data_IF_734665411909
#
_entry.id   IF_734665411909
#
_cell.length_a   1.000
_cell.length_b   1.000
_cell.length_c   1.000
_cell.angle_alpha   90.00
_cell.angle_beta   90.00
_cell.angle_gamma   90.00
#
_symmetry.space_group_name_H-M   'P 1'
#
loop_
_entity.id
_entity.type
_entity.pdbx_description
1 polymer ?
#
# COMPACT_ATOMS: atom_id res chain seq x y z
N UNK A 1 34.03 -41.91 12.17
CA UNK A 1 32.50 -41.11 12.11
C UNK A 1 31.88 -41.52 10.95
N UNK A 2 30.72 -41.92 10.79
CA UNK A 2 30.62 -41.78 8.76
C UNK A 2 29.80 -40.50 8.54
N UNK A 3 29.85 -40.73 6.87
CA UNK A 3 29.82 -39.13 6.01
C UNK A 3 28.15 -39.09 6.53
N UNK A 4 27.23 -39.77 6.69
CA UNK A 4 26.05 -39.43 7.47
C UNK A 4 25.62 -38.66 8.40
N UNK A 5 26.33 -38.23 9.72
CA UNK A 5 26.34 -37.35 10.40
C UNK A 5 26.42 -35.66 9.88
N UNK A 6 26.99 -35.69 9.11
CA UNK A 6 27.47 -34.13 8.37
C UNK A 6 26.13 -33.61 7.07
N UNK A 7 25.23 -34.55 6.56
CA UNK A 7 24.26 -34.69 5.53
C UNK A 7 23.09 -33.72 5.82
N UNK A 8 22.60 -33.60 7.24
CA UNK A 8 21.51 -32.70 7.69
C UNK A 8 21.76 -31.40 7.22
N UNK A 9 22.78 -30.41 7.19
CA UNK A 9 22.51 -29.39 6.19
C UNK A 9 22.82 -29.29 4.72
N UNK A 10 22.51 -30.23 4.06
CA UNK A 10 22.06 -30.09 2.99
C UNK A 10 20.83 -28.81 2.53
N UNK A 11 20.37 -28.54 2.63
CA UNK A 11 19.86 -27.44 2.31
C UNK A 11 18.90 -27.42 0.61
N UNK A 12 19.45 -28.39 0.40
CA UNK A 12 19.34 -28.41 -1.43
C UNK A 12 18.01 -29.56 -1.57
N UNK A 13 17.18 -29.52 -1.10
CA UNK A 13 15.95 -30.88 -1.10
C UNK A 13 14.44 -29.94 -1.60
N UNK A 14 14.48 -29.00 -1.05
CA UNK A 14 12.81 -28.31 -1.23
C UNK A 14 12.44 -26.89 -1.98
N UNK A 15 12.54 -27.79 -3.64
CA UNK A 15 12.32 -26.78 -4.85
C UNK A 15 10.39 -26.58 -4.42
N UNK A 16 9.94 -25.97 -3.90
CA UNK A 16 8.44 -25.75 -3.86
C UNK A 16 8.06 -24.81 -5.16
N UNK A 17 7.54 -25.64 -6.17
CA UNK A 17 6.82 -24.93 -7.56
C UNK A 17 5.07 -25.31 -7.77
N UNK A 18 4.82 -24.32 -8.31
CA UNK A 18 3.64 -24.92 -9.13
C UNK A 18 3.39 -24.02 -10.51
N UNK A 19 2.22 -24.40 -10.92
CA UNK A 19 1.98 -23.55 -12.29
C UNK A 19 0.85 -22.80 -11.87
N UNK A 20 0.17 -22.85 -10.92
CA UNK A 20 -1.25 -22.13 -10.35
C UNK A 20 -0.77 -21.49 -9.34
N UNK A 21 0.18 -21.03 -8.58
CA UNK A 21 0.61 -20.26 -7.70
C UNK A 21 1.96 -19.76 -7.35
N UNK A 22 2.24 -18.85 -7.16
CA UNK A 22 3.46 -17.79 -6.98
C UNK A 22 3.84 -18.04 -5.18
N UNK A 23 5.24 -18.48 -5.49
CA UNK A 23 5.42 -18.21 -3.73
C UNK A 23 6.42 -16.84 -3.76
N UNK A 24 5.98 -16.68 -3.02
CA UNK A 24 6.57 -15.16 -2.46
C UNK A 24 6.92 -15.03 -0.98
N UNK A 25 7.21 -13.51 -0.78
CA UNK A 25 7.93 -13.77 0.40
C UNK A 25 6.47 -12.61 0.93
N UNK A 26 6.25 -12.90 2.09
CA UNK A 26 5.39 -12.32 2.85
C UNK A 26 5.63 -11.62 3.95
N UNK A 27 7.14 -11.70 4.82
CA UNK A 27 7.17 -11.15 5.69
C UNK A 27 8.67 -11.10 6.52
N UNK A 28 8.94 -11.07 7.31
CA UNK A 28 10.34 -11.90 8.60
C UNK A 28 9.31 -12.40 9.72
N UNK A 29 10.27 -12.77 10.61
CA UNK A 29 10.02 -13.21 12.02
C UNK A 29 11.04 -11.97 12.39
N UNK A 30 10.58 -11.31 13.19
CA UNK A 30 10.92 -10.51 13.71
C UNK A 30 11.94 -10.74 14.96
N UNK A 31 13.27 -10.30 15.61
CA UNK A 31 13.93 -11.12 16.17
C UNK A 31 14.53 -10.45 17.60
N UNK A 32 14.24 -11.32 18.51
CA UNK A 32 14.78 -11.25 19.98
C UNK A 32 15.97 -12.65 19.86
N UNK A 33 15.88 -13.47 19.14
CA UNK A 33 16.78 -14.89 19.35
C UNK A 33 17.57 -15.21 18.27
N UNK A 34 17.74 -14.96 17.32
CA UNK A 34 18.72 -15.06 16.34
C UNK A 34 18.24 -15.40 15.06
N UNK A 35 17.00 -16.52 14.51
CA UNK A 35 16.23 -16.72 13.78
C UNK A 35 15.82 -16.48 12.68
N UNK A 36 16.77 -15.53 11.68
CA UNK A 36 16.50 -14.24 10.41
C UNK A 36 15.68 -15.08 9.15
N UNK A 37 14.63 -15.76 9.80
CA UNK A 37 13.89 -16.50 8.67
C UNK A 37 13.02 -15.66 7.78
N UNK A 38 12.57 -16.04 6.54
CA UNK A 38 11.52 -15.61 5.72
C UNK A 38 10.21 -15.86 5.71
N UNK A 39 9.04 -15.49 6.06
CA UNK A 39 7.92 -16.16 5.61
C UNK A 39 7.65 -15.84 4.56
N UNK A 40 7.20 -17.67 3.67
CA UNK A 40 7.00 -17.36 2.34
C UNK A 40 5.29 -17.88 2.23
N UNK A 41 5.02 -17.50 1.47
CA UNK A 41 3.63 -17.72 1.32
C UNK A 41 2.91 -17.97 0.04
N UNK A 42 2.14 -18.80 -0.36
CA UNK A 42 1.88 -19.49 -1.74
C UNK A 42 0.38 -18.29 -1.84
N UNK A 43 0.46 -17.46 -3.55
CA UNK A 43 -0.48 -16.63 -3.75
C UNK A 43 -1.08 -17.07 -5.08
N UNK A 44 -2.62 -17.17 -5.27
CA UNK A 44 -3.19 -17.21 -6.86
C UNK A 44 -3.04 -15.82 -7.52
N UNK A 45 -2.17 -15.92 -8.45
CA UNK A 45 -1.87 -14.49 -9.67
C UNK A 45 -3.51 -13.91 -10.10
N UNK A 46 -4.31 -15.12 -9.56
CA UNK A 46 -5.60 -14.99 -10.27
C UNK A 46 -6.88 -13.93 -9.43
N UNK A 47 -6.34 -14.27 -8.45
CA UNK A 47 -7.03 -13.76 -7.10
C UNK A 47 -7.12 -12.29 -7.12
N UNK A 48 -5.49 -11.32 -7.88
CA UNK A 48 -5.26 -9.80 -7.76
C UNK A 48 -3.60 -9.78 -7.47
N UNK A 49 -3.39 -8.64 -7.02
CA UNK A 49 -2.50 -7.95 -7.26
C UNK A 49 -2.08 -7.61 -5.57
N UNK A 50 -0.82 -7.90 -5.14
CA UNK A 50 -0.15 -7.59 -3.82
C UNK A 50 0.52 -6.07 -3.87
N UNK A 51 -0.61 -4.89 -3.42
CA UNK A 51 -0.03 -3.46 -3.58
C UNK A 51 1.33 -3.48 -2.03
N UNK A 52 1.93 -3.06 -2.78
CA UNK A 52 2.53 -2.41 -1.28
C UNK A 52 2.46 -0.98 -1.36
N UNK A 53 1.98 -0.83 -0.13
CA UNK A 53 0.97 0.37 0.62
C UNK A 53 1.93 1.44 1.01
N UNK A 54 2.96 2.64 1.08
CA UNK A 54 3.08 3.81 1.16
C UNK A 54 2.03 4.64 1.82
N UNK A 55 2.13 5.45 2.93
CA UNK A 55 1.58 6.39 3.35
C UNK A 55 2.06 7.29 4.27
N UNK A 56 1.96 8.94 4.02
CA UNK A 56 2.35 9.28 4.50
C UNK A 56 1.26 10.83 5.42
N UNK A 57 0.53 11.01 6.35
CA UNK A 57 -0.46 11.90 6.99
C UNK A 57 -0.05 12.72 7.68
N UNK A 58 -0.46 13.74 7.81
CA UNK A 58 -0.06 15.12 8.64
C UNK A 58 -1.25 14.57 9.76
N UNK A 59 -1.17 14.28 10.63
CA UNK A 59 -1.68 13.37 11.64
C UNK A 59 -2.23 12.37 11.71
N UNK A 60 -3.01 11.78 12.77
CA UNK A 60 -3.02 10.59 13.57
C UNK A 60 -4.36 9.90 12.13
N UNK A 61 -4.16 8.65 11.12
CA UNK A 61 -5.01 8.46 10.21
C UNK A 61 -5.14 6.80 10.29
N UNK A 62 -6.98 6.62 10.19
CA UNK A 62 -7.04 5.31 9.67
C UNK A 62 -7.18 5.13 8.31
N UNK A 63 -6.79 4.11 7.62
CA UNK A 63 -6.78 3.73 6.57
C UNK A 63 -7.29 2.42 5.59
N UNK A 64 -8.72 2.81 4.98
CA UNK A 64 -9.47 1.47 4.80
C UNK A 64 -9.50 1.48 3.23
N UNK A 65 -9.22 -0.15 2.73
CA UNK A 65 -9.76 -0.68 1.61
C UNK A 65 -11.29 -1.23 1.60
N UNK A 66 -11.87 -0.75 0.91
CA UNK A 66 -13.39 -1.41 0.72
C UNK A 66 -13.96 -1.38 1.92
N UNK A 67 -14.07 -1.11 2.87
CA UNK A 67 -14.09 -0.53 3.97
C UNK A 67 -13.83 -1.39 5.17
N UNK A 68 -12.51 -2.33 4.87
CA UNK A 68 -11.92 -2.54 5.61
C UNK A 68 -10.47 -2.13 6.10
N UNK A 69 -10.18 -2.47 7.26
CA UNK A 69 -8.69 -1.89 7.64
C UNK A 69 -7.66 -3.43 6.98
N UNK A 70 -6.62 -2.65 6.41
CA UNK A 70 -5.86 -3.84 5.44
C UNK A 70 -4.78 -4.98 6.79
N UNK A 71 -5.02 -5.64 6.54
CA UNK A 71 -4.24 -6.79 7.90
C UNK A 71 -2.69 -6.68 7.69
N UNK A 72 -2.42 -6.07 6.72
CA UNK A 72 -0.75 -5.61 6.05
C UNK A 72 -0.61 -4.54 5.28
N UNK A 73 0.54 -4.15 5.62
CA UNK A 73 1.02 -3.31 4.05
C UNK A 73 0.93 -3.87 2.67
N UNK A 74 1.43 -5.10 2.65
CA UNK A 74 0.89 -5.83 1.40
C UNK A 74 -0.49 -6.39 1.08
N UNK A 75 -1.02 -5.87 1.14
CA UNK A 75 -2.36 -6.29 1.13
C UNK A 75 -2.93 -7.34 -0.24
N UNK A 76 -3.16 -8.57 -0.47
CA UNK A 76 -3.88 -8.47 -1.92
C UNK A 76 -4.77 -8.14 -2.16
N UNK A 77 -4.72 -7.15 -2.96
CA UNK A 77 -6.42 -6.80 -3.52
C UNK A 77 -6.60 -7.10 -4.55
N UNK A 78 -8.11 -7.69 -5.37
CA UNK A 78 -8.95 -8.49 -6.55
C UNK A 78 -8.54 -7.79 -7.75
N UNK A 79 -9.09 -8.14 -8.55
CA UNK A 79 -9.17 -7.42 -9.66
C UNK A 79 -10.29 -6.72 -9.51
N UNK A 80 -10.60 -5.73 -10.32
CA UNK A 80 -11.89 -4.73 -10.11
C UNK A 80 -11.96 -3.38 -9.49
N UNK A 81 -12.96 -2.71 -9.55
CA UNK A 81 -13.06 -1.31 -8.57
C UNK A 81 -13.31 -1.68 -7.23
N UNK A 82 -12.27 -0.63 -7.04
CA UNK A 82 -11.76 -0.71 -5.44
C UNK A 82 -11.86 0.74 -4.84
N UNK A 83 -11.78 0.63 -3.50
CA UNK A 83 -11.89 2.45 -3.01
C UNK A 83 -10.93 2.34 -2.04
N UNK A 84 -9.91 3.11 -2.02
CA UNK A 84 -9.14 3.92 -1.00
C UNK A 84 -9.83 4.70 0.25
N UNK A 85 -9.66 4.38 0.98
CA UNK A 85 -10.38 5.41 2.25
C UNK A 85 -9.44 5.76 3.32
N UNK A 86 -9.62 7.27 3.98
CA UNK A 86 -8.98 7.31 4.77
C UNK A 86 -9.67 8.26 5.66
N UNK A 87 -9.51 8.11 6.85
CA UNK A 87 -10.19 9.22 7.86
C UNK A 87 -8.90 9.91 9.01
N UNK A 88 -8.66 11.01 8.81
CA UNK A 88 -7.11 11.58 9.42
C UNK A 88 -8.05 12.58 10.44
N UNK A 89 -7.85 12.40 11.72
CA UNK A 89 -8.39 12.99 12.93
C UNK A 89 -8.12 14.97 13.09
N UNK A 90 -7.20 15.03 12.50
CA UNK A 90 -6.55 16.30 12.79
C UNK A 90 -5.46 16.91 11.17
N UNK A 91 -5.86 17.86 10.47
CA UNK A 91 -4.72 18.63 9.97
C UNK A 91 -4.24 19.34 9.67
N UNK A 92 -3.12 20.15 9.64
CA UNK A 92 -2.72 21.45 9.26
C UNK A 92 -2.89 21.69 7.63
N UNK A 93 -3.85 23.04 8.10
CA UNK A 93 -4.52 23.70 6.40
C UNK A 93 -3.05 24.04 5.39
N UNK A 94 -1.83 24.51 5.50
CA UNK A 94 -0.92 24.75 5.29
C UNK A 94 -0.19 23.77 4.40
N UNK A 95 -0.30 22.61 4.77
CA UNK A 95 1.07 21.35 4.27
C UNK A 95 0.46 20.59 3.90
N UNK A 96 1.26 19.56 3.28
CA UNK A 96 0.19 18.10 2.86
C UNK A 96 -0.39 17.20 3.54
N UNK A 97 -1.60 17.15 3.55
CA UNK A 97 -2.76 16.18 4.27
C UNK A 97 -2.88 14.81 3.87
N UNK A 98 -1.95 14.84 2.52
CA UNK A 98 -1.95 13.07 2.68
C UNK A 98 -0.91 13.02 1.46
N UNK A 99 0.00 11.89 1.32
CA UNK A 99 1.10 11.33 0.41
C UNK A 99 0.78 9.88 0.67
N UNK A 100 0.35 9.47 -0.92
CA UNK A 100 0.01 7.76 -0.50
C UNK A 100 0.90 7.33 -2.35
N UNK A 101 0.99 6.22 -1.77
CA UNK A 101 2.08 4.71 -3.00
C UNK A 101 1.08 3.60 -2.83
N UNK A 102 0.33 3.03 -3.32
CA UNK A 102 0.04 1.76 -3.72
C UNK A 102 1.05 0.87 -5.11
N UNK A 103 1.82 0.54 -5.20
CA UNK A 103 2.47 0.08 -6.08
C UNK A 103 2.39 -1.62 -5.94
N UNK A 104 2.55 -2.32 -7.05
CA UNK A 104 3.25 -3.57 -7.63
C UNK A 104 4.14 -3.83 -8.51
N UNK A 105 4.75 -3.73 -8.94
CA UNK A 105 6.19 -3.86 -9.49
C UNK A 105 6.43 -5.40 -9.80
N UNK A 106 6.15 -6.04 -10.78
CA UNK A 106 6.25 -7.14 -11.10
C UNK A 106 7.96 -7.32 -11.68
N UNK A 107 9.57 -7.07 -10.74
CA UNK A 107 10.46 -7.02 -11.49
C UNK A 107 11.58 -7.48 -10.90
N UNK A 108 12.28 -7.62 -10.94
CA UNK A 108 13.52 -8.52 -10.89
C UNK A 108 14.40 -8.67 -9.94
N UNK A 109 14.58 -7.71 -8.91
CA UNK A 109 15.36 -6.75 -7.81
C UNK A 109 14.93 -7.52 -6.48
N UNK A 110 13.28 -7.94 -6.51
CA UNK A 110 13.48 -8.86 -5.30
C UNK A 110 14.16 -10.11 -5.23
N UNK A 111 14.92 -10.86 -4.48
CA UNK A 111 15.69 -12.22 -4.22
C UNK A 111 14.26 -13.25 -4.37
N UNK A 112 13.30 -13.36 -4.94
CA UNK A 112 11.89 -13.53 -4.79
C UNK A 112 11.81 -13.77 -6.31
N UNK A 113 12.69 -15.08 -7.47
CA UNK A 113 12.03 -15.07 -8.57
C UNK A 113 10.88 -15.72 -8.51
N UNK A 114 9.98 -14.86 -9.27
CA UNK A 114 8.43 -14.81 -9.70
C UNK A 114 8.59 -16.14 -10.53
N UNK A 115 8.52 -17.28 -10.52
CA UNK A 115 8.23 -17.98 -11.66
C UNK A 115 7.41 -17.97 -12.76
N UNK A 116 6.16 -17.30 -12.75
CA UNK A 116 5.79 -17.04 -13.91
C UNK A 116 6.13 -15.79 -14.91
N UNK A 117 6.41 -16.07 -16.11
CA UNK A 117 6.94 -15.79 -17.06
C UNK A 117 6.02 -15.14 -18.12
N UNK A 118 4.75 -14.75 -17.35
CA UNK A 118 3.68 -14.05 -18.13
C UNK A 118 3.50 -12.71 -17.79
N UNK A 119 4.21 -12.46 -16.55
CA UNK A 119 4.38 -10.79 -17.09
C UNK A 119 3.17 -10.05 -16.38
N UNK A 120 3.37 -9.89 -14.76
CA UNK A 120 2.60 -8.83 -14.10
C UNK A 120 2.44 -7.64 -15.12
N UNK A 121 1.35 -6.81 -15.22
CA UNK A 121 1.38 -5.62 -15.29
C UNK A 121 1.53 -5.02 -14.08
N UNK A 122 2.51 -3.84 -14.09
CA UNK A 122 2.96 -2.69 -13.65
C UNK A 122 1.63 -1.94 -13.00
N UNK A 123 1.09 -2.34 -11.34
CA UNK A 123 -0.05 -1.21 -11.09
C UNK A 123 0.45 -0.24 -10.12
N UNK A 124 -0.46 0.83 -10.05
CA UNK A 124 0.11 1.75 -9.15
C UNK A 124 -1.41 2.80 -9.42
N UNK A 125 -1.23 2.97 -7.89
CA UNK A 125 -2.59 3.30 -7.45
C UNK A 125 -1.14 4.93 -6.27
N UNK A 126 -1.60 6.12 -6.94
CA UNK A 126 -0.30 7.61 -6.60
C UNK A 126 -1.51 8.30 -5.89
N UNK A 127 -1.01 9.60 -4.93
CA UNK A 127 -1.64 10.25 -4.66
C UNK A 127 -1.43 11.48 -6.00
N UNK A 128 -2.10 11.99 -6.90
CA UNK A 128 -2.01 12.98 -7.98
C UNK A 128 -3.08 13.92 -7.90
N UNK A 129 -2.77 14.95 -8.28
CA UNK A 129 -3.15 16.34 -7.97
C UNK A 129 -4.15 16.68 -9.33
N UNK A 130 -4.96 15.81 -9.75
CA UNK A 130 -5.79 15.34 -10.79
C UNK A 130 -7.46 15.30 -10.57
N UNK A 131 -7.32 15.38 -9.81
CA UNK A 131 -8.93 15.73 -9.04
C UNK A 131 -9.36 14.46 -8.68
N UNK A 132 -9.32 13.23 -8.68
CA UNK A 132 -9.13 11.71 -8.47
C UNK A 132 -9.72 10.82 -7.36
N UNK A 133 -8.68 12.50 -6.16
CA UNK A 133 -8.54 12.31 -4.55
C UNK A 133 -9.65 13.13 -4.45
N UNK A 134 -10.36 12.54 -3.28
CA UNK A 134 -12.14 13.92 -3.61
C UNK A 134 -11.45 13.02 -1.55
N UNK A 135 -12.87 14.38 -1.14
CA UNK A 135 -12.43 14.51 0.25
C UNK A 135 -13.70 15.56 1.06
N UNK A 136 -14.43 15.10 2.28
CA UNK A 136 -15.51 16.15 2.72
C UNK A 136 -14.91 16.46 3.94
N UNK A 137 -15.34 17.53 4.90
CA UNK A 137 -15.07 17.75 5.69
C UNK A 137 -15.93 17.90 6.90
N UNK A 138 -17.73 17.46 6.44
CA UNK A 138 -18.45 16.98 6.97
C UNK A 138 -18.68 15.27 6.87
N UNK A 139 -18.88 15.04 8.32
CA UNK A 139 -18.91 13.55 8.73
C UNK A 139 -20.05 12.22 7.57
N UNK A 140 -19.24 11.46 7.04
CA UNK A 140 -20.18 10.51 6.55
C UNK A 140 -21.34 10.05 7.59
N UNK A 141 -22.44 10.12 6.68
CA UNK A 141 -23.75 8.95 8.03
C UNK A 141 -23.19 8.06 7.86
N UNK A 142 -22.77 6.87 7.59
CA UNK A 142 -22.10 5.31 8.20
C UNK A 142 -21.32 5.21 7.32
N UNK A 143 -20.62 3.95 7.08
CA UNK A 143 -19.35 3.27 6.59
C UNK A 143 -19.78 3.30 5.04
N UNK A 144 -20.94 3.60 4.33
CA UNK A 144 -21.41 3.49 2.80
C UNK A 144 -20.18 4.07 2.28
N UNK A 145 -19.71 5.22 2.10
CA UNK A 145 -18.37 6.27 2.14
C UNK A 145 -16.66 5.42 1.41
N UNK A 146 -16.81 4.55 2.07
CA UNK A 146 -15.97 3.32 1.96
C UNK A 146 -16.04 1.99 0.67
N UNK A 147 -17.13 2.65 0.11
CA UNK A 147 -17.39 1.98 -1.22
C UNK A 147 -17.56 1.76 -2.01
N UNK A 148 -17.51 0.99 -3.45
CA UNK A 148 -17.70 1.48 -4.31
C UNK A 148 -18.76 2.37 -5.23
N UNK A 149 -19.70 1.92 -4.52
CA UNK A 149 -21.44 2.72 -5.02
C UNK A 149 -21.66 3.73 -4.22
N UNK A 150 -20.93 3.80 -3.54
CA UNK A 150 -21.21 5.55 -3.04
C UNK A 150 -20.88 6.43 -3.62
N UNK A 151 -21.84 7.62 -3.76
CA UNK A 151 -21.74 8.98 -4.25
C UNK A 151 -21.18 10.13 -3.31
N UNK A 152 -20.84 10.11 -4.12
CA UNK A 152 -19.53 11.85 -3.78
C UNK A 152 -19.26 12.68 -4.47
N UNK A 153 -20.04 13.23 -5.28
CA UNK A 153 -20.88 14.05 -5.81
C UNK A 153 -20.18 15.82 -5.63
N UNK A 154 -21.09 15.75 -4.15
CA UNK A 154 -20.73 17.15 -3.10
C UNK A 154 -19.54 16.65 -2.49
N UNK A 155 -18.73 15.70 -3.15
CA UNK A 155 -16.80 15.46 -2.26
C UNK A 155 -16.37 16.74 -2.75
N UNK A 156 -14.85 17.72 -2.72
CA UNK A 156 -14.22 17.94 -3.09
C UNK A 156 -12.85 17.64 -3.38
N UNK A 157 -12.27 17.78 -4.71
CA UNK A 157 -11.16 17.30 -5.18
C UNK A 157 -9.55 17.75 -4.39
N UNK A 158 -9.28 17.35 -3.56
CA UNK A 158 -7.91 17.51 -2.87
C UNK A 158 -6.60 18.54 -3.92
N UNK A 159 -6.20 19.45 -3.12
CA UNK A 159 -5.37 20.35 -3.87
C UNK A 159 -3.88 19.91 -3.99
N UNK A 160 -2.93 20.46 -4.69
CA UNK A 160 -1.77 20.01 -4.72
C UNK A 160 -0.82 20.96 -3.57
N UNK A 161 0.00 20.33 -2.65
CA UNK A 161 0.36 21.14 -1.10
C UNK A 161 2.04 20.10 -1.44
N UNK A 162 2.64 20.90 -1.89
CA UNK A 162 4.09 20.14 -1.85
C UNK A 162 4.76 20.19 -0.60
N UNK A 163 4.70 21.16 -0.02
CA UNK A 163 4.87 21.20 1.71
C UNK A 163 4.23 20.48 3.06
N UNK A 164 5.75 19.96 3.03
CA UNK A 164 5.22 18.89 4.62
C UNK A 164 5.48 19.91 5.86
N UNK A 165 4.49 19.28 6.48
CA UNK A 165 4.50 20.31 7.91
C UNK A 165 6.39 19.64 8.79
N UNK A 166 6.61 21.30 8.97
CA UNK A 166 7.77 20.66 9.92
C UNK A 166 7.61 19.61 11.49
N UNK A 167 8.71 18.83 11.11
CA UNK A 167 8.49 17.69 12.35
C UNK A 167 8.69 18.60 13.62
N UNK A 168 7.77 17.95 14.83
CA UNK A 168 8.39 18.86 16.22
C UNK A 168 9.93 18.44 16.32
N UNK A 169 10.22 17.47 16.10
CA UNK A 169 11.35 17.11 16.62
C UNK A 169 12.54 16.47 15.54
N UNK A 170 13.04 17.58 15.07
CA UNK A 170 13.64 17.25 13.43
C UNK A 170 14.85 16.18 13.69
N UNK A 171 14.69 15.44 15.04
CA UNK A 171 16.44 14.61 15.07
C UNK A 171 15.73 13.16 15.04
N UNK A 172 14.46 13.08 15.13
CA UNK A 172 13.35 12.01 15.06
C UNK A 172 12.76 11.83 14.25
N UNK A 173 12.77 12.76 12.96
CA UNK A 173 12.25 12.95 11.63
C UNK A 173 12.59 11.54 10.75
N UNK A 174 12.35 10.44 11.07
CA UNK A 174 11.91 9.09 10.30
C UNK A 174 11.18 9.59 9.14
N UNK A 175 10.67 10.61 8.74
CA UNK A 175 9.63 10.83 7.69
C UNK A 175 10.43 11.17 6.51
N UNK A 176 11.80 11.72 6.30
CA UNK A 176 12.41 12.03 5.33
C UNK A 176 12.66 10.62 4.24
N UNK A 177 12.77 9.28 4.98
CA UNK A 177 12.75 8.23 4.08
C UNK A 177 11.55 8.14 3.21
N UNK A 178 10.66 8.21 3.95
CA UNK A 178 9.02 7.67 3.79
C UNK A 178 8.90 8.64 2.59
N UNK A 179 8.93 10.19 3.23
CA UNK A 179 8.50 10.81 1.77
C UNK A 179 9.35 10.82 0.69
N UNK A 180 10.79 10.92 0.83
CA UNK A 180 11.70 10.53 -0.09
C UNK A 180 10.72 8.81 -1.15
N UNK A 181 10.81 7.97 -0.72
CA UNK A 181 10.36 6.52 -1.56
C UNK A 181 8.68 6.66 -2.29
N UNK A 182 8.12 7.82 -1.04
CA UNK A 182 6.45 8.14 -1.75
C UNK A 182 6.92 9.10 -3.28
N UNK A 183 8.25 9.68 -3.32
CA UNK A 183 8.44 10.62 -4.24
C UNK A 183 9.06 9.89 -5.77
N UNK A 184 10.24 8.86 -5.28
CA UNK A 184 10.44 7.93 -6.23
C UNK A 184 9.41 7.46 -7.06
N UNK A 185 8.46 7.05 -6.18
CA UNK A 185 7.00 6.26 -6.79
C UNK A 185 6.23 7.30 -7.68
N UNK A 186 6.62 8.71 -7.76
CA UNK A 186 5.58 9.60 -8.34
C UNK A 186 4.93 9.97 -7.40
N UNK A 187 4.30 10.00 -5.99
CA UNK A 187 3.31 10.54 -5.35
C UNK A 187 3.65 12.12 -5.33
N UNK A 188 2.68 12.81 -5.21
CA UNK A 188 3.04 14.49 -4.67
C UNK A 188 1.56 14.25 -3.18
N UNK A 189 2.68 15.47 -2.36
CA UNK A 189 1.64 15.88 -1.33
C UNK A 189 0.11 16.59 -2.09
N UNK A 190 -0.75 16.02 -1.32
CA UNK A 190 -2.10 16.82 -1.27
C UNK A 190 -2.14 17.54 -0.20
N UNK A 191 -3.06 18.08 -0.14
CA UNK A 191 -3.74 18.93 0.95
C UNK A 191 -4.88 19.48 1.18
N UNK A 192 -5.97 19.80 2.17
CA UNK A 192 -6.67 19.99 2.14
C UNK A 192 -7.51 21.40 3.09
N UNK A 193 -7.98 22.77 1.85
CA UNK A 193 -8.20 23.68 2.58
C UNK A 193 -8.66 24.03 4.01
N UNK A 194 -8.97 24.57 5.20
CA UNK A 194 -9.87 24.52 6.25
C UNK A 194 -9.55 25.59 7.28
N UNK A 195 -10.00 24.36 8.34
CA UNK A 195 -9.58 24.85 9.60
C UNK A 195 -8.45 23.35 10.16
N UNK A 196 -8.02 22.42 9.58
CA UNK A 196 -7.54 21.72 10.30
C UNK A 196 -8.04 20.94 11.34
N UNK A 197 -9.53 20.42 11.23
CA UNK A 197 -10.22 19.35 11.97
C UNK A 197 -9.99 17.73 11.26
N UNK A 198 -11.02 16.94 11.53
CA UNK A 198 -11.09 15.49 10.97
C UNK A 198 -11.31 15.84 9.15
N UNK A 199 -10.80 14.84 8.60
CA UNK A 199 -11.24 14.91 7.23
C UNK A 199 -11.31 13.20 6.93
N UNK A 200 -12.67 13.19 5.94
CA UNK A 200 -12.56 12.34 5.36
C UNK A 200 -12.28 12.19 3.76
N UNK A 201 -11.35 11.21 3.52
CA UNK A 201 -10.78 10.99 1.96
C UNK A 201 -10.97 9.95 1.32
N UNK A 202 -11.56 9.60 -0.04
CA UNK A 202 -11.75 8.47 -0.77
C UNK A 202 -11.24 8.78 -2.16
N UNK A 203 -10.35 7.59 -2.95
CA UNK A 203 -10.16 7.25 -3.66
C UNK A 203 -10.57 5.98 -4.69
N UNK A 204 -11.23 6.31 -5.63
CA UNK A 204 -12.22 4.83 -6.11
C UNK A 204 -10.63 5.11 -7.41
N UNK A 205 -10.52 3.76 -7.47
CA UNK A 205 -9.57 2.77 -8.95
C UNK A 205 -9.68 1.80 -9.43
N UNK A 206 -9.59 1.04 -10.48
CA UNK A 206 -9.39 -0.19 -10.92
C UNK A 206 -8.48 -0.93 -10.76
N UNK A 207 -8.35 -1.94 -10.84
CA UNK A 207 -7.28 -3.09 -10.64
C UNK A 207 -8.01 -3.90 -12.19
N UNK A 208 -6.88 -4.05 -13.41
CA UNK A 208 -7.53 -4.53 -14.46
C UNK A 208 -6.85 -5.74 -14.33
N UNK A 209 -8.00 -6.68 -14.67
CA UNK A 209 -7.44 -8.77 -14.91
C UNK A 209 -6.89 -8.73 -16.00
N UNK A 210 -5.19 -8.68 -15.89
CA UNK A 210 -4.77 -9.41 -17.33
C UNK A 210 -5.12 -10.63 -17.81
N UNK A 211 -6.04 -11.08 -17.65
CA UNK A 211 -6.74 -12.75 -17.99
C UNK A 211 -7.81 -12.63 -18.45
N UNK A 212 -8.61 -11.27 -18.73
CA UNK A 212 -10.18 -10.65 -19.05
C UNK A 212 -10.00 -10.97 -20.43
N UNK A 213 -8.87 -10.54 -21.06
CA UNK A 213 -9.49 -10.79 -22.72
C UNK A 213 -9.04 -11.62 -23.42
#
# INVERSE_FOLDING_TARGET
MDERELKLNSLARYVKASELFVLEEHGHCEVPAGCGGVVLRWRNPRAGVPFTMWLETDGPCEMYLDGTTPTSARPLVPFGTHVLAFEIASYHPAYTTLMFAGVYKPDDETHVRTMDPRGGTETSVLSAADGSWTYSLDEPEDDAWMRPDFDDDGWRPMELRPDRRPAEDPERDSEPYRVRRLREFGAVGLGVPGRGGRVWIRKVFTISDPHAA
#
